data_IF_820149269649
#
_entry.id   IF_820149269649
#
_cell.length_a   1.000
_cell.length_b   1.000
_cell.length_c   1.000
_cell.angle_alpha   90.00
_cell.angle_beta   90.00
_cell.angle_gamma   90.00
#
_symmetry.space_group_name_H-M   'P 1'
#
loop_
_entity.id
_entity.type
_entity.pdbx_description
1 polymer ?
#
# COMPACT_ATOMS: atom_id res chain seq x y z
N UNK A 1 10.29 26.80 60.68
CA UNK A 1 9.74 27.20 59.38
C UNK A 1 10.51 25.60 58.91
N UNK A 2 9.48 24.59 59.02
CA UNK A 2 10.07 23.22 58.89
C UNK A 2 8.95 22.28 58.65
N UNK A 3 9.21 21.73 57.95
CA UNK A 3 8.18 20.46 57.40
C UNK A 3 7.55 20.42 56.02
N UNK A 4 7.16 19.72 54.98
CA UNK A 4 7.74 18.43 54.57
C UNK A 4 7.75 18.25 53.06
N UNK A 5 8.15 17.68 52.23
CA UNK A 5 7.96 16.71 51.50
C UNK A 5 7.06 16.88 50.50
N UNK A 6 6.68 16.36 49.57
CA UNK A 6 6.63 15.33 48.84
C UNK A 6 6.98 15.02 47.43
N UNK A 7 8.10 13.68 47.41
CA UNK A 7 8.35 13.27 46.31
C UNK A 7 7.00 12.48 45.65
N UNK A 8 6.49 12.46 44.63
CA UNK A 8 5.80 11.65 43.57
C UNK A 8 5.14 12.42 42.31
N UNK A 9 5.37 11.87 40.90
CA UNK A 9 5.26 10.42 40.79
C UNK A 9 5.79 10.12 39.16
N UNK A 10 6.43 9.27 38.61
CA UNK A 10 6.84 9.00 37.38
C UNK A 10 5.18 8.45 37.02
N UNK A 11 4.96 9.61 36.18
CA UNK A 11 3.94 9.23 35.68
C UNK A 11 4.33 8.35 33.77
N UNK A 12 5.02 7.62 34.01
CA UNK A 12 4.43 6.22 32.96
C UNK A 12 3.23 5.91 32.60
N UNK A 13 2.52 7.36 31.75
CA UNK A 13 1.24 6.53 30.91
C UNK A 13 0.65 7.78 30.35
N UNK A 14 1.50 7.22 29.29
CA UNK A 14 0.65 7.84 27.78
C UNK A 14 1.31 6.91 27.08
N UNK A 15 1.36 5.57 26.91
CA UNK A 15 1.46 4.19 26.07
C UNK A 15 0.04 4.30 25.23
N UNK A 16 -0.07 5.38 24.23
CA UNK A 16 -1.21 5.14 23.38
C UNK A 16 -0.68 3.71 22.92
N UNK A 17 -1.76 3.01 22.93
CA UNK A 17 -1.44 1.73 22.76
C UNK A 17 -2.32 1.63 21.27
N UNK A 18 -0.76 1.93 20.42
CA UNK A 18 -0.44 1.20 19.22
C UNK A 18 -1.20 0.12 19.34
N UNK A 19 -2.37 0.23 18.15
CA UNK A 19 -2.85 -0.83 17.60
C UNK A 19 -2.48 -1.70 16.67
N UNK A 20 -1.08 -2.45 17.39
CA UNK A 20 -0.98 -3.08 16.13
C UNK A 20 -1.28 -4.28 15.98
N UNK A 21 -2.43 -4.25 15.12
CA UNK A 21 -3.95 -5.21 14.67
C UNK A 21 -2.77 -5.35 13.37
N UNK A 22 -2.12 -6.41 13.62
CA UNK A 22 -1.26 -7.39 12.45
C UNK A 22 -2.21 -7.95 11.16
N UNK A 23 -2.91 -7.19 10.85
CA UNK A 23 -4.33 -7.74 10.03
C UNK A 23 -3.24 -7.97 8.89
N UNK A 24 -3.06 -9.08 8.57
CA UNK A 24 -2.26 -9.63 6.99
C UNK A 24 -3.38 -9.92 6.01
N UNK A 25 -4.54 -8.76 6.47
CA UNK A 25 -5.69 -8.75 5.20
C UNK A 25 -5.44 -7.43 4.54
N UNK A 26 -5.65 -7.96 3.16
CA UNK A 26 -5.30 -6.39 2.19
C UNK A 26 -6.39 -5.79 2.60
N UNK A 27 -6.13 -4.32 2.75
CA UNK A 27 -6.59 -2.96 2.96
C UNK A 27 -7.80 -3.13 1.51
N UNK A 28 -7.65 -3.33 0.40
CA UNK A 28 -8.73 -3.86 -0.81
C UNK A 28 -8.72 -4.80 -1.56
N UNK A 29 -9.92 -5.90 -1.31
CA UNK A 29 -10.26 -6.93 -1.80
C UNK A 29 -10.86 -6.31 -3.07
N UNK A 30 -9.79 -6.90 -4.82
CA UNK A 30 -9.97 -6.59 -6.09
C UNK A 30 -11.24 -6.92 -6.29
N UNK A 31 -11.54 -8.61 -5.67
CA UNK A 31 -12.91 -9.08 -6.36
C UNK A 31 -14.63 -8.33 -5.76
N UNK A 32 -14.04 -7.42 -4.78
CA UNK A 32 -14.82 -6.65 -3.99
C UNK A 32 -15.68 -5.52 -5.37
N UNK A 33 -14.77 -4.99 -6.37
CA UNK A 33 -15.19 -4.52 -7.51
C UNK A 33 -15.78 -4.90 -8.98
N UNK A 34 -16.80 -4.39 -8.49
CA UNK A 34 -17.63 -4.83 -10.13
C UNK A 34 -17.32 -4.13 -11.52
N UNK A 35 -16.46 -3.25 -11.34
CA UNK A 35 -15.32 -2.54 -12.41
C UNK A 35 -14.42 -1.73 -12.26
N UNK A 36 -13.38 -1.74 -13.41
CA UNK A 36 -11.78 -1.64 -13.02
C UNK A 36 -11.92 0.16 -12.35
N UNK A 37 -12.71 0.23 -12.79
CA UNK A 37 -13.36 2.29 -12.73
C UNK A 37 -13.31 2.44 -11.37
N UNK A 38 -14.18 1.85 -10.94
CA UNK A 38 -14.53 1.86 -9.60
C UNK A 38 -13.22 1.55 -8.75
N UNK A 39 -12.65 0.76 -9.01
CA UNK A 39 -11.26 0.06 -8.31
C UNK A 39 -10.19 1.21 -8.65
N UNK A 40 -10.02 1.68 -9.36
CA UNK A 40 -8.88 2.52 -9.75
C UNK A 40 -9.10 3.73 -9.22
N UNK A 41 -10.83 4.47 -9.05
CA UNK A 41 -10.75 5.76 -8.33
C UNK A 41 -10.66 5.49 -6.93
N UNK A 42 -10.75 4.32 -6.23
CA UNK A 42 -11.13 4.09 -4.99
C UNK A 42 -9.35 4.23 -4.33
N UNK A 43 -8.88 3.19 -5.14
CA UNK A 43 -7.96 3.30 -4.85
C UNK A 43 -6.81 4.43 -4.74
N UNK A 44 -7.10 5.34 -5.93
CA UNK A 44 -6.25 6.45 -6.34
C UNK A 44 -7.28 7.86 -4.85
N UNK A 45 -8.01 7.59 -4.07
CA UNK A 45 -8.41 8.14 -3.06
C UNK A 45 -7.58 7.35 -1.78
N UNK A 46 -7.24 6.39 -1.55
CA UNK A 46 -6.19 5.90 -0.76
C UNK A 46 -5.22 6.08 -0.90
N UNK A 47 -4.48 6.37 -2.28
CA UNK A 47 -3.09 7.02 -2.47
C UNK A 47 -2.89 8.40 -2.34
N UNK A 48 -4.14 9.32 -2.46
CA UNK A 48 -4.61 10.35 -2.08
C UNK A 48 -4.05 11.03 -0.67
N UNK A 49 -5.33 9.93 0.12
CA UNK A 49 -4.99 10.34 1.55
C UNK A 49 -3.79 9.82 1.96
N UNK A 50 -3.18 8.89 1.72
CA UNK A 50 -1.65 8.48 2.58
C UNK A 50 -0.44 9.74 1.63
N UNK A 51 -0.52 10.22 0.46
CA UNK A 51 -0.10 11.69 0.18
C UNK A 51 -0.25 13.01 1.31
N UNK A 52 -1.72 12.96 1.66
CA UNK A 52 -2.12 14.56 2.13
C UNK A 52 -1.74 14.00 3.84
N UNK A 53 -1.45 12.74 4.40
CA UNK A 53 -0.87 12.02 5.32
C UNK A 53 0.06 12.93 5.45
N UNK A 54 1.04 12.40 4.53
CA UNK A 54 2.33 12.88 4.92
C UNK A 54 3.26 13.80 4.31
N UNK A 55 2.41 14.73 3.67
CA UNK A 55 2.49 16.29 3.12
C UNK A 55 1.70 17.73 3.42
N UNK A 56 2.20 18.59 3.83
CA UNK A 56 1.50 19.50 4.03
C UNK A 56 0.99 20.58 2.70
N UNK A 57 1.37 19.95 1.69
CA UNK A 57 0.75 20.26 -0.03
C UNK A 57 -0.56 19.00 -0.12
N UNK A 58 -1.77 19.26 0.11
CA UNK A 58 -2.58 18.20 0.57
C UNK A 58 -3.52 18.68 -0.71
N UNK A 59 -3.72 17.75 -1.52
CA UNK A 59 -4.66 17.52 -2.71
C UNK A 59 -6.13 17.36 -2.44
N UNK A 60 -6.82 18.17 -3.28
CA UNK A 60 -8.57 18.23 -3.19
C UNK A 60 -9.11 18.03 -4.47
N UNK A 61 -10.38 17.76 -4.30
CA UNK A 61 -11.55 17.73 -5.24
C UNK A 61 -11.24 16.15 -6.27
N UNK A 62 -11.91 16.70 -7.22
CA UNK A 62 -12.30 15.20 -8.03
C UNK A 62 -11.06 14.19 -8.34
N UNK A 63 -11.10 12.88 -8.12
CA UNK A 63 -10.00 12.32 -9.21
C UNK A 63 -9.59 12.82 -10.71
N UNK A 64 -8.05 13.51 -10.56
CA UNK A 64 -7.76 13.56 -11.84
C UNK A 64 -7.16 12.29 -12.69
N UNK A 65 -7.44 12.00 -14.19
CA UNK A 65 -6.71 11.05 -15.08
C UNK A 65 -5.33 10.95 -14.82
N UNK A 66 -4.80 12.08 -14.37
CA UNK A 66 -3.18 11.12 -13.66
C UNK A 66 -2.85 10.70 -12.37
N UNK A 67 -3.81 10.74 -11.51
CA UNK A 67 -4.04 9.82 -10.47
C UNK A 67 -4.44 9.02 -10.56
N UNK A 68 -5.39 8.08 -11.60
CA UNK A 68 -5.87 6.87 -11.95
C UNK A 68 -5.00 6.28 -12.54
N UNK A 69 -3.92 6.67 -13.16
CA UNK A 69 -2.46 5.70 -13.88
C UNK A 69 -1.85 5.19 -13.09
N UNK A 70 -1.63 5.66 -12.19
CA UNK A 70 -0.69 5.20 -10.35
C UNK A 70 -1.44 3.94 -9.84
N UNK A 71 -2.62 3.82 -9.60
CA UNK A 71 -3.58 2.72 -9.25
C UNK A 71 -3.15 1.57 -10.56
N UNK A 72 -3.59 2.18 -11.48
CA UNK A 72 -3.45 1.09 -12.83
C UNK A 72 -1.94 0.63 -12.85
N UNK A 73 -1.40 1.28 -12.79
CA UNK A 73 0.01 0.02 -12.86
C UNK A 73 0.28 -0.67 -11.60
N UNK A 74 -0.35 0.30 -10.43
CA UNK A 74 -0.06 -0.78 -9.18
C UNK A 74 -0.84 -2.07 -9.58
N UNK A 75 -1.82 -2.33 -10.15
CA UNK A 75 -2.46 -3.55 -10.21
C UNK A 75 -2.17 -4.50 -11.15
N UNK A 76 -1.47 -3.89 -12.82
CA UNK A 76 -0.94 -4.31 -13.68
C UNK A 76 0.62 -5.26 -13.01
N UNK A 77 0.93 -4.68 -12.42
CA UNK A 77 2.16 -4.98 -11.45
C UNK A 77 2.10 -6.17 -10.70
N UNK A 78 0.39 -6.32 -9.79
CA UNK A 78 0.05 -7.14 -8.95
C UNK A 78 0.00 -8.47 -9.90
N UNK A 79 -0.89 -8.31 -11.14
CA UNK A 79 -1.34 -9.44 -11.61
C UNK A 79 -0.06 -9.94 -12.80
N UNK A 80 1.00 -9.20 -12.56
CA UNK A 80 2.54 -9.84 -13.32
C UNK A 80 3.03 -10.50 -12.35
N UNK A 81 2.86 -10.10 -11.07
CA UNK A 81 3.61 -10.74 -10.04
C UNK A 81 2.69 -12.04 -9.66
N UNK A 82 1.54 -12.26 -9.30
CA UNK A 82 0.82 -13.01 -9.12
C UNK A 82 0.63 -14.29 -10.64
N UNK A 83 0.92 -13.66 -11.65
CA UNK A 83 0.92 -14.56 -12.97
C UNK A 83 2.37 -14.93 -13.78
N UNK A 84 3.31 -14.07 -12.91
CA UNK A 84 4.47 -14.64 -13.99
C UNK A 84 6.13 -14.21 -12.92
N UNK A 85 5.58 -14.65 -11.22
CA UNK A 85 6.69 -14.18 -10.52
C UNK A 85 7.78 -15.05 -10.69
N UNK A 86 7.88 -15.99 -11.40
CA UNK A 86 9.06 -16.85 -11.85
C UNK A 86 10.10 -16.24 -12.68
N UNK A 87 9.53 -15.86 -13.68
CA UNK A 87 9.85 -14.66 -15.12
C UNK A 87 10.06 -13.93 -14.42
N UNK A 88 9.45 -13.15 -13.49
CA UNK A 88 9.96 -11.69 -12.73
C UNK A 88 11.34 -11.97 -12.53
N UNK A 89 11.25 -12.90 -11.70
CA UNK A 89 12.85 -13.32 -10.61
C UNK A 89 13.63 -13.26 -11.40
N UNK A 90 13.77 -14.63 -12.64
CA UNK A 90 14.69 -14.80 -13.62
C UNK A 90 15.53 -13.43 -14.13
N UNK A 91 14.17 -13.08 -14.62
CA UNK A 91 14.87 -11.36 -15.04
C UNK A 91 15.25 -10.57 -14.31
N UNK A 92 15.07 -10.39 -13.18
CA UNK A 92 15.81 -9.50 -11.73
C UNK A 92 17.34 -10.13 -11.76
N UNK A 93 17.66 -11.68 -11.80
CA UNK A 93 18.63 -12.32 -11.56
C UNK A 93 19.49 -12.40 -13.10
N UNK A 94 19.45 -11.89 -13.87
CA UNK A 94 19.67 -11.68 -15.47
C UNK A 94 19.36 -12.97 -16.02
N UNK A 95 18.91 -13.90 -15.49
CA UNK A 95 18.36 -15.53 -16.44
C UNK A 95 17.29 -14.91 -17.14
N UNK A 96 17.72 -16.19 -17.94
CA UNK A 96 16.54 -16.64 -18.92
C UNK A 96 15.05 -16.39 -18.36
N UNK A 97 14.00 -16.33 -19.62
CA UNK A 97 12.47 -17.34 -19.13
C UNK A 97 12.59 -18.21 -19.65
N UNK A 98 11.93 -19.05 -18.71
CA UNK A 98 11.88 -20.42 -18.92
C UNK A 98 10.78 -20.48 -19.83
N UNK A 99 11.83 -21.77 -20.68
CA UNK A 99 10.84 -22.02 -22.38
C UNK A 99 9.21 -22.99 -22.05
N UNK A 100 9.35 -23.10 -20.65
CA UNK A 100 7.87 -23.71 -21.15
C UNK A 100 7.08 -22.32 -20.46
N UNK A 101 7.52 -21.39 -20.38
CA UNK A 101 6.52 -19.99 -19.70
C UNK A 101 5.47 -20.16 -20.74
N UNK A 102 4.54 -19.42 -20.40
CA UNK A 102 3.37 -18.47 -21.05
C UNK A 102 3.77 -17.76 -22.03
N UNK A 103 5.09 -17.00 -21.70
CA UNK A 103 5.40 -15.48 -22.31
C UNK A 103 6.49 -16.45 -23.41
N UNK A 104 6.71 -17.50 -23.53
CA UNK A 104 7.69 -18.12 -24.75
C UNK A 104 7.24 -18.61 -26.06
N UNK A 105 5.03 -18.32 -25.80
CA UNK A 105 4.98 -18.72 -26.77
C UNK A 105 4.63 -17.35 -27.77
N UNK A 106 4.71 -15.87 -27.01
CA UNK A 106 4.75 -14.96 -27.63
C UNK A 106 5.84 -14.35 -28.86
N UNK A 107 6.48 -15.30 -28.73
CA UNK A 107 7.98 -14.77 -29.71
C UNK A 107 7.87 -14.92 -31.47
#
# INVERSE_FOLDING_TARGET
MCCESDNYDNSESDIVPVFNCAVNKPILNIEDFSTLRRLLRVTSFVFRFINNARNSNRRSGPITSSETSKPLIYFIKMAQESSFSSEINNIKLNKSVNKNSKLCNFN
#
